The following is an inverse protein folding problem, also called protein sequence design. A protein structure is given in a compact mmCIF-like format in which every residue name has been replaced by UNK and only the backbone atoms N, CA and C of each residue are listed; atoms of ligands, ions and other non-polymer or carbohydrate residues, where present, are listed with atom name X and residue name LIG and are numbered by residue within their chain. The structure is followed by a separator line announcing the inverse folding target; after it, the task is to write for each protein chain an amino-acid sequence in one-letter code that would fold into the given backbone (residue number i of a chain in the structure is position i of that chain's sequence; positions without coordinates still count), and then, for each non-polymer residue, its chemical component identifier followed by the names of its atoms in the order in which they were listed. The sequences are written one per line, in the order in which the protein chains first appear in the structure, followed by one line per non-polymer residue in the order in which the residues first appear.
data_IF_284773569258
#
_entry.id   IF_284773569258
#
_cell.length_a   1.000
_cell.length_b   1.000
_cell.length_c   1.000
_cell.angle_alpha   90.00
_cell.angle_beta   90.00
_cell.angle_gamma   90.00
#
_symmetry.space_group_name_H-M   'P 1'
#
loop_
_entity.id
_entity.type
_entity.pdbx_description
1 polymer ?
#
# COMPACT_ATOMS: atom_id res chain seq x y z
N UNK A 1 4.13 -1.67 22.39
CA UNK A 1 3.47 -1.35 21.03
C UNK A 1 1.95 -2.17 21.02
N UNK A 2 0.99 -1.26 20.59
CA UNK A 2 -0.36 -1.76 20.80
C UNK A 2 -0.34 -2.94 19.52
N UNK A 3 -1.41 -3.69 19.46
CA UNK A 3 -2.27 -4.43 18.18
C UNK A 3 -2.66 -2.83 17.37
N UNK A 4 -3.09 -1.76 17.76
CA UNK A 4 -3.75 -0.90 17.34
C UNK A 4 -2.76 -0.50 16.73
N UNK A 5 -1.78 -0.84 16.55
CA UNK A 5 -0.62 -0.10 15.60
C UNK A 5 -0.53 -0.34 14.14
N UNK A 6 -1.49 -1.79 13.56
CA UNK A 6 -1.37 -2.40 13.14
C UNK A 6 -2.64 -2.84 12.00
N UNK A 7 -3.91 -1.98 12.84
CA UNK A 7 -5.00 -2.38 12.07
C UNK A 7 -5.08 -1.08 11.31
N UNK A 8 -5.77 -1.85 9.94
CA UNK A 8 -5.74 -1.27 9.00
C UNK A 8 -6.89 -0.10 8.96
N UNK A 9 -7.34 1.14 8.31
CA UNK A 9 -8.41 2.02 8.03
C UNK A 9 -9.49 0.82 7.45
N UNK A 10 -8.89 0.43 5.87
CA UNK A 10 -10.13 -0.63 5.21
C UNK A 10 -9.16 -1.81 4.76
N UNK A 11 -9.71 -2.53 4.28
CA UNK A 11 -9.64 -3.84 3.74
C UNK A 11 -9.94 -4.21 2.49
N UNK A 12 -9.10 -4.42 1.36
CA UNK A 12 -9.91 -4.57 0.10
C UNK A 12 -9.10 -5.67 -0.62
N UNK A 13 -9.87 -6.46 -1.37
CA UNK A 13 -9.15 -7.90 -2.04
C UNK A 13 -8.17 -7.92 -2.75
N UNK A 14 -8.07 -6.72 -3.43
CA UNK A 14 -7.27 -5.91 -4.35
C UNK A 14 -7.18 -4.37 -4.70
N UNK A 15 -5.73 -3.85 -5.28
CA UNK A 15 -5.39 -2.42 -5.10
C UNK A 15 -6.51 -2.03 -6.39
N UNK A 16 -6.97 -2.74 -7.59
CA UNK A 16 -7.75 -2.40 -8.08
C UNK A 16 -9.33 -1.88 -8.23
N UNK A 17 -9.60 -2.48 -7.31
CA UNK A 17 -11.03 -2.37 -6.24
C UNK A 17 -10.85 -1.40 -5.85
N UNK A 18 -9.95 -0.24 -5.71
CA UNK A 18 -10.08 0.92 -5.08
C UNK A 18 -10.37 1.75 -6.09
N UNK A 19 -11.67 2.28 -6.11
CA UNK A 19 -12.00 3.15 -7.56
C UNK A 19 -12.08 4.94 -7.04
N UNK A 20 -11.53 5.60 -8.00
CA UNK A 20 -11.21 7.01 -7.94
C UNK A 20 -12.77 7.53 -7.24
N UNK A 21 -13.46 7.66 -7.10
CA UNK A 21 -14.88 8.19 -6.84
C UNK A 21 -15.19 8.00 -5.39
N UNK A 22 -14.45 6.49 -5.24
CA UNK A 22 -14.81 5.95 -3.63
C UNK A 22 -13.32 6.77 -2.76
N UNK A 23 -12.65 6.84 -3.10
CA UNK A 23 -11.41 7.53 -2.36
C UNK A 23 -11.57 8.85 -2.39
N UNK A 24 -12.69 9.86 -3.49
CA UNK A 24 -12.55 10.95 -3.16
C UNK A 24 -13.95 11.29 -2.50
N UNK A 25 -15.02 10.46 -2.57
CA UNK A 25 -15.91 10.90 -1.12
C UNK A 25 -15.49 10.64 0.17
N UNK A 26 -14.05 9.91 0.44
CA UNK A 26 -13.47 9.70 1.36
C UNK A 26 -12.41 11.10 2.08
N UNK A 27 -12.24 11.68 1.04
CA UNK A 27 -11.21 13.03 0.91
C UNK A 27 -9.81 12.45 0.59
N UNK A 28 -9.47 11.81 -0.11
CA UNK A 28 -8.46 11.01 -0.35
C UNK A 28 -8.28 11.66 -2.29
N UNK A 29 -7.02 11.83 -2.03
CA UNK A 29 -6.47 12.84 -3.35
C UNK A 29 -5.35 12.06 -3.65
N UNK A 30 -4.10 11.29 -2.85
CA UNK A 30 -3.01 10.59 -3.22
C UNK A 30 -3.29 9.18 -2.35
N UNK A 31 -2.18 8.71 -3.05
CA UNK A 31 -2.58 7.41 -3.07
C UNK A 31 -1.00 7.05 -2.92
N UNK A 32 -0.34 6.41 -1.56
CA UNK A 32 0.85 5.92 -1.65
C UNK A 32 0.62 4.22 -1.58
N UNK A 33 1.61 3.65 -2.77
CA UNK A 33 1.23 2.02 -3.07
C UNK A 33 2.41 1.67 -2.70
N UNK A 34 2.11 -0.10 -2.18
CA UNK A 34 3.75 -0.58 -2.31
C UNK A 34 4.12 -0.78 -3.46
N UNK A 35 5.34 -1.75 -3.77
CA UNK A 35 5.38 -2.24 -5.30
C UNK A 35 5.09 -3.63 -5.06
N UNK A 36 6.27 -4.73 -4.49
CA UNK A 36 6.45 -5.96 -4.75
C UNK A 36 4.74 -6.62 -4.37
N UNK A 37 3.75 -7.25 -4.69
CA UNK A 37 3.13 -8.23 -4.06
C UNK A 37 1.97 -7.06 -3.72
N UNK A 38 1.78 -6.09 -4.06
CA UNK A 38 0.66 -4.87 -3.94
C UNK A 38 0.09 -4.23 -5.24
N UNK A 39 0.79 -3.89 -6.42
CA UNK A 39 0.97 -3.62 -7.47
C UNK A 39 0.74 -3.98 -8.78
N UNK A 40 2.35 -4.90 -8.76
CA UNK A 40 2.99 -6.06 -9.41
C UNK A 40 3.21 -7.29 -8.52
N UNK A 41 3.08 -8.30 -9.92
CA UNK A 41 3.67 -9.87 -9.24
C UNK A 41 5.28 -9.65 -9.58
N UNK A 42 5.93 -10.24 -8.31
CA UNK A 42 7.39 -9.88 -8.44
C UNK A 42 8.06 -10.06 -9.93
N UNK A 43 7.52 -11.45 -10.85
CA UNK A 43 8.10 -12.25 -11.67
C UNK A 43 6.81 -11.38 -13.17
N UNK A 44 6.20 -10.55 -12.89
CA UNK A 44 5.01 -9.95 -14.20
C UNK A 44 5.67 -8.34 -14.08
N UNK A 45 6.61 -7.76 -14.77
CA UNK A 45 6.96 -6.25 -14.82
C UNK A 45 6.35 -5.78 -15.53
N UNK A 46 5.49 -6.58 -16.44
CA UNK A 46 4.29 -5.42 -17.49
C UNK A 46 3.45 -4.84 -17.09
N UNK A 47 2.80 -5.84 -15.60
CA UNK A 47 1.75 -5.41 -14.96
C UNK A 47 0.29 -5.69 -15.52
N UNK A 48 -0.63 -5.95 -14.91
CA UNK A 48 -1.48 -6.28 -15.64
C UNK A 48 -2.45 -5.05 -16.37
N UNK A 49 -3.40 -5.61 -17.27
CA UNK A 49 -4.59 -4.85 -17.74
C UNK A 49 -5.05 -3.53 -17.14
N UNK A 50 -5.55 -4.33 -15.48
CA UNK A 50 -6.03 -3.70 -14.47
C UNK A 50 -5.59 -2.76 -14.32
N UNK A 51 -4.05 -3.22 -13.61
CA UNK A 51 -3.05 -2.26 -12.91
C UNK A 51 -3.34 -0.78 -13.86
N UNK A 52 -2.97 -1.02 -15.22
CA UNK A 52 -3.06 0.43 -16.19
C UNK A 52 -4.36 1.20 -15.92
N UNK A 53 -5.34 0.29 -16.27
CA UNK A 53 -6.91 0.65 -16.46
C UNK A 53 -6.93 1.75 -14.77
N UNK A 54 -5.98 0.78 -13.98
CA UNK A 54 -6.91 1.95 -12.69
C UNK A 54 -5.78 2.99 -12.66
N UNK A 55 -4.68 2.62 -12.93
CA UNK A 55 -3.77 4.47 -12.82
C UNK A 55 -4.33 5.38 -14.11
N UNK A 56 -4.62 4.63 -14.88
CA UNK A 56 -5.51 5.76 -16.24
C UNK A 56 -6.43 6.43 -15.06
N UNK A 57 -7.54 5.80 -14.63
CA UNK A 57 -8.55 6.12 -13.80
C UNK A 57 -8.72 7.08 -12.57
N UNK A 58 -7.20 6.42 -11.61
CA UNK A 58 -6.64 7.57 -10.85
C UNK A 58 -6.53 8.87 -11.45
N UNK A 59 -5.85 8.94 -12.92
CA UNK A 59 -5.07 10.17 -13.12
C UNK A 59 -6.37 10.87 -13.84
N UNK A 60 -7.12 10.56 -14.50
CA UNK A 60 -8.45 11.14 -15.14
C UNK A 60 -9.02 11.98 -13.53
N UNK A 61 -9.14 11.50 -12.64
CA UNK A 61 -9.86 11.80 -11.38
C UNK A 61 -8.47 12.59 -10.84
N UNK A 62 -7.83 13.02 -10.87
CA UNK A 62 -6.58 14.63 -10.66
C UNK A 62 -6.43 13.60 -8.97
N UNK A 63 -6.33 11.99 -8.98
CA UNK A 63 -5.67 11.34 -7.83
C UNK A 63 -4.12 10.89 -8.15
N UNK A 64 -2.86 11.61 -7.02
CA UNK A 64 -1.85 11.12 -7.48
C UNK A 64 -2.05 10.07 -6.59
N UNK A 65 -0.80 9.38 -7.43
CA UNK A 65 -0.21 7.82 -7.30
C UNK A 65 1.21 8.07 -6.95
N UNK A 66 1.26 7.01 -5.93
CA UNK A 66 3.26 7.83 -5.61
C UNK A 66 3.17 6.19 -5.25
N UNK A 67 4.24 4.95 -5.83
CA UNK A 67 4.77 4.26 -5.48
C UNK A 67 5.79 4.09 -4.21
N UNK A 68 5.66 3.56 -2.77
CA UNK A 68 6.45 3.65 -1.67
C UNK A 68 7.17 2.54 -1.38
N UNK A 69 8.17 2.18 -2.09
CA UNK A 69 9.01 0.71 -1.59
C UNK A 69 10.33 0.65 -0.89
N UNK A 70 10.80 -0.23 -0.09
CA UNK A 70 11.92 -0.45 0.69
C UNK A 70 12.91 -1.06 -0.18
N UNK A 71 12.43 -1.12 -1.57
CA UNK A 71 13.69 -1.71 -2.30
C UNK A 71 14.33 -0.57 -2.94
N UNK A 72 15.85 -1.11 -3.71
CA UNK A 72 16.53 0.09 -4.48
C UNK A 72 15.94 0.65 -5.45
N UNK A 73 16.38 1.97 -5.52
CA UNK A 73 15.82 2.52 -6.59
C UNK A 73 16.21 2.22 -7.98
N UNK A 74 17.32 1.44 -9.01
CA UNK A 74 17.07 0.47 -9.90
C UNK A 74 16.33 -0.79 -9.81
N UNK A 75 15.89 -1.13 -9.02
CA UNK A 75 14.60 -2.36 -8.97
C UNK A 75 13.12 -2.09 -9.19
N UNK A 76 13.16 -0.68 -8.28
CA UNK A 76 11.70 -0.10 -8.70
C UNK A 76 12.06 0.58 -9.94
N UNK A 77 12.82 1.80 -10.26
CA UNK A 77 12.50 2.27 -11.58
C UNK A 77 12.36 1.58 -12.45
N UNK A 78 12.69 0.41 -12.52
CA UNK A 78 12.82 -0.95 -13.42
C UNK A 78 11.29 -1.08 -13.60
N UNK A 79 10.71 -1.87 -12.84
CA UNK A 79 9.94 -1.97 -12.54
C UNK A 79 8.42 -0.97 -12.57
N UNK A 80 9.42 0.11 -12.69
CA UNK A 80 7.58 1.24 -12.78
C UNK A 80 8.10 1.81 -14.22
N UNK A 81 8.87 2.03 -14.72
CA UNK A 81 9.29 2.63 -15.99
C UNK A 81 7.95 2.24 -17.38
N UNK A 82 7.29 1.71 -16.78
CA UNK A 82 6.74 1.64 -18.03
C UNK A 82 5.09 1.95 -17.97
N UNK A 83 5.05 2.23 -16.63
CA UNK A 83 3.71 2.89 -16.32
C UNK A 83 3.72 4.40 -16.10
N UNK A 84 4.92 5.03 -15.49
CA UNK A 84 5.10 6.29 -16.04
C UNK A 84 4.51 7.09 -14.09
N UNK A 85 4.76 6.43 -13.51
CA UNK A 85 4.36 6.83 -12.01
C UNK A 85 5.70 7.22 -11.68
N UNK A 86 5.60 8.04 -10.28
CA UNK A 86 6.22 8.24 -9.45
C UNK A 86 6.66 7.56 -8.66
N UNK A 87 7.58 7.93 -7.81
CA UNK A 87 8.14 6.60 -6.94
C UNK A 87 9.15 7.01 -5.71
N UNK A 88 9.17 6.52 -4.59
CA UNK A 88 10.34 6.51 -3.10
C UNK A 88 11.04 5.04 -3.04
N UNK A 89 11.75 4.86 -3.59
CA UNK A 89 12.79 4.14 -3.20
C UNK A 89 13.09 4.15 -1.93
N UNK A 90 13.68 3.06 -1.20
CA UNK A 90 14.35 2.91 0.08
C UNK A 90 13.39 3.65 1.16
N UNK A 91 12.36 3.12 1.02
CA UNK A 91 11.32 4.11 1.93
C UNK A 91 11.57 3.34 3.37
N UNK A 92 12.41 2.65 4.02
CA UNK A 92 12.65 2.38 5.20
C UNK A 92 10.95 1.78 5.82
N UNK A 93 10.55 1.12 5.83
CA UNK A 93 9.16 0.74 6.26
C UNK A 93 9.57 -0.51 7.04
N UNK A 94 9.03 -0.73 8.17
CA UNK A 94 7.81 -0.19 8.80
C UNK A 94 7.97 1.69 9.55
N UNK A 95 9.29 2.49 9.23
CA UNK A 95 9.30 3.67 9.91
C UNK A 95 8.26 4.71 8.70
N UNK A 96 8.12 5.48 9.60
CA UNK A 96 7.55 6.50 8.30
C UNK A 96 8.23 7.47 7.07
N UNK A 97 9.49 7.42 7.37
CA UNK A 97 10.45 7.86 6.17
C UNK A 97 10.34 8.05 4.98
N UNK A 98 9.85 7.07 4.19
CA UNK A 98 9.30 7.00 2.62
C UNK A 98 8.23 7.88 2.33
N UNK A 99 7.07 7.67 3.57
CA UNK A 99 5.59 8.00 3.23
C UNK A 99 5.78 10.05 3.70
N UNK A 100 6.65 10.18 4.65
CA UNK A 100 6.47 11.87 4.80
C UNK A 100 7.93 11.98 4.12
N UNK A 101 8.54 11.69 3.16
CA UNK A 101 9.39 11.95 2.04
C UNK A 101 8.42 12.00 0.68
N UNK A 102 7.27 11.08 1.03
CA UNK A 102 6.23 11.74 -0.40
C UNK A 102 5.90 12.90 -0.19
N UNK A 103 5.17 13.23 1.21
CA UNK A 103 4.09 14.26 1.81
C UNK A 103 4.97 15.43 1.25
N UNK A 104 5.86 15.41 1.96
CA UNK A 104 6.97 16.59 1.59
C UNK A 104 7.20 17.01 0.37
N UNK A 105 7.63 16.13 -0.55
CA UNK A 105 7.79 16.30 -1.78
C UNK A 105 6.73 16.98 -2.36
N UNK A 106 5.52 16.25 -2.58
CA UNK A 106 4.38 16.77 -3.40
C UNK A 106 3.71 17.51 -2.76
N UNK A 107 3.86 18.29 -1.61
CA UNK A 107 2.96 18.88 -0.60
C UNK A 107 1.63 18.60 -0.30
N UNK A 108 1.13 17.11 -0.28
CA UNK A 108 0.17 16.04 0.29
C UNK A 108 -0.12 16.80 1.91
N UNK A 109 -1.05 16.63 2.12
CA UNK A 109 -1.75 16.77 3.68
C UNK A 109 -1.87 15.73 4.11
N UNK A 110 -1.73 15.13 5.55
CA UNK A 110 -1.72 13.74 5.75
C UNK A 110 -3.59 12.97 5.71
N UNK A 111 -4.59 14.06 5.37
CA UNK A 111 -5.51 13.72 6.40
C UNK A 111 -6.09 13.33 4.49
N UNK A 112 -5.53 13.50 3.11
CA UNK A 112 -6.01 13.31 1.72
C UNK A 112 -4.85 12.16 1.29
N UNK A 113 -3.90 11.77 2.53
CA UNK A 113 -3.14 10.43 2.16
C UNK A 113 -3.73 9.10 2.74
N UNK A 114 -3.68 8.09 2.01
CA UNK A 114 -3.94 6.81 2.06
C UNK A 114 -2.47 5.93 1.53
N UNK A 115 -2.09 4.94 2.36
CA UNK A 115 -0.81 3.96 2.23
C UNK A 115 -1.87 2.41 1.83
N UNK A 116 -1.53 2.17 0.39
CA UNK A 116 -2.02 0.61 0.23
C UNK A 116 -0.65 -0.37 0.13
N UNK A 117 -0.93 -1.39 0.72
CA UNK A 117 -0.17 -2.52 1.02
C UNK A 117 -0.42 -3.99 1.32
N UNK A 118 0.60 -4.51 1.50
CA UNK A 118 -0.16 -6.33 1.40
C UNK A 118 0.03 -6.91 3.04
N UNK A 119 1.02 -6.10 3.15
CA UNK A 119 1.66 -5.93 4.67
C UNK A 119 1.32 -5.17 6.14
N UNK A 120 0.92 -6.16 6.84
CA UNK A 120 0.54 -5.36 8.31
C UNK A 120 1.79 -4.78 9.32
N UNK A 121 3.00 -5.46 9.29
CA UNK A 121 4.17 -5.34 10.20
C UNK A 121 5.30 -4.25 9.07
N UNK A 122 5.00 -3.61 7.98
CA UNK A 122 5.48 -2.71 7.11
C UNK A 122 4.59 -1.76 7.15
N UNK A 123 3.14 -1.84 5.42
CA UNK A 123 2.56 -0.82 4.89
C UNK A 123 1.84 -0.30 6.24
N UNK A 124 1.34 -0.76 6.73
CA UNK A 124 -0.09 -0.89 7.76
C UNK A 124 0.65 0.08 9.09
N UNK A 125 1.72 -0.44 9.23
CA UNK A 125 2.54 -0.04 10.51
C UNK A 125 3.27 1.74 10.26
N UNK A 126 3.68 1.40 8.79
CA UNK A 126 4.40 2.62 8.62
C UNK A 126 2.92 3.59 8.13
N UNK A 127 2.21 3.48 7.94
CA UNK A 127 0.75 4.30 7.85
C UNK A 127 0.76 5.01 9.12
N UNK A 128 0.61 4.39 10.20
CA UNK A 128 0.23 4.42 11.72
C UNK A 128 0.92 5.53 11.73
N UNK A 129 2.51 5.44 11.81
CA UNK A 129 3.25 6.00 12.64
C UNK A 129 3.49 7.56 11.62
N UNK A 130 3.36 7.40 10.26
CA UNK A 130 2.86 8.72 9.48
C UNK A 130 1.36 9.45 10.33
N UNK A 131 0.59 8.55 10.46
CA UNK A 131 -0.66 9.42 11.03
C UNK A 131 -1.15 9.28 9.49
N UNK A 132 -1.16 8.67 8.61
CA UNK A 132 -2.05 8.39 7.42
C UNK A 132 -3.11 7.63 7.44
N UNK A 133 -4.04 7.55 6.62
CA UNK A 133 -5.33 6.56 6.15
C UNK A 133 -4.34 5.24 5.84
N UNK A 134 -5.24 3.94 6.17
CA UNK A 134 -4.23 2.93 5.08
C UNK A 134 -5.29 1.48 4.99
N UNK A 135 -5.15 1.17 3.34
CA UNK A 135 -5.88 -0.01 3.18
C UNK A 135 -4.62 -1.52 3.27
N UNK A 136 -5.39 -2.05 3.77
CA UNK A 136 -4.91 -3.52 3.40
C UNK A 136 -4.94 -4.48 2.57
N UNK A 137 -4.61 -4.92 1.14
CA UNK A 137 -4.65 -5.74 0.36
C UNK A 137 -4.34 -7.17 0.54
N UNK A 138 -5.20 -7.77 -0.22
CA UNK A 138 -4.32 -9.42 0.14
C UNK A 138 -3.00 -9.69 -1.06
N UNK A 139 -2.11 -10.32 -0.83
CA UNK A 139 -0.92 -10.71 -1.56
C UNK A 139 -1.37 -10.76 -2.66
N UNK A 140 -0.62 -10.47 -3.70
CA UNK A 140 -1.19 -10.93 -5.26
C UNK A 140 -0.18 -12.62 -5.42
N UNK A 141 0.68 -12.91 -4.64
CA UNK A 141 1.63 -14.04 -4.53
C UNK A 141 1.75 -14.55 -3.28
N UNK A 142 1.18 -15.81 -3.26
CA UNK A 142 1.86 -16.81 -1.79
C UNK A 142 2.93 -16.78 -1.41
N UNK A 143 4.01 -16.76 -3.09
CA UNK A 143 5.30 -17.52 -2.67
C UNK A 143 6.56 -16.41 -2.77
N UNK A 144 6.74 -16.35 -1.24
CA UNK A 144 7.23 -15.37 -0.50
C UNK A 144 9.03 -15.60 -0.36
N UNK A 145 9.95 -14.80 -0.88
CA UNK A 145 11.32 -14.53 -0.79
C UNK A 145 11.46 -15.64 0.68
N UNK A 146 12.53 -15.82 0.93
CA UNK A 146 12.95 -16.50 2.32
C UNK A 146 13.32 -15.37 3.82
N UNK A 147 13.65 -14.41 3.12
CA UNK A 147 13.60 -13.01 3.68
C UNK A 147 12.00 -12.48 4.75
N UNK A 148 10.74 -12.97 4.15
CA UNK A 148 9.52 -12.42 4.58
C UNK A 148 8.77 -13.36 5.66
N UNK A 149 9.37 -14.47 5.53
CA UNK A 149 8.89 -15.75 6.20
C UNK A 149 8.75 -15.86 8.04
N UNK A 150 9.52 -14.75 8.37
CA UNK A 150 9.44 -14.69 10.08
C UNK A 150 8.92 -13.62 9.92
N UNK A 151 8.63 -12.51 9.17
CA UNK A 151 7.52 -11.25 9.25
C UNK A 151 6.03 -12.03 8.83
N UNK A 152 5.88 -13.40 8.29
CA UNK A 152 4.64 -14.03 8.24
C UNK A 152 3.97 -14.47 9.35
N UNK A 153 5.01 -15.13 9.98
CA UNK A 153 4.86 -15.64 11.13
C UNK A 153 3.97 -14.90 12.73
N UNK A 154 5.17 -13.41 12.14
CA UNK A 154 4.43 -12.21 13.27
C UNK A 154 3.53 -11.52 13.02
N UNK A 155 3.11 -11.68 11.60
CA UNK A 155 1.93 -11.40 11.04
C UNK A 155 0.80 -11.78 11.09
N UNK A 156 0.93 -13.25 10.91
CA UNK A 156 0.03 -13.95 11.49
C UNK A 156 -0.88 -14.20 13.09
N UNK A 157 0.41 -13.66 14.21
CA UNK A 157 0.13 -13.80 15.51
C UNK A 157 -0.49 -12.28 15.62
N UNK A 158 -0.44 -10.94 15.13
CA UNK A 158 -0.78 -9.88 14.96
C UNK A 158 -2.15 -9.79 14.76
N UNK A 159 -2.03 -10.55 13.35
CA UNK A 159 -3.71 -10.52 12.64
C UNK A 159 -4.72 -11.28 13.39
N UNK A 160 -4.10 -12.60 14.32
CA UNK A 160 -4.96 -12.99 15.38
C UNK A 160 -5.71 -12.42 16.40
N UNK A 161 -4.68 -11.69 16.94
CA UNK A 161 -4.95 -10.32 17.67
C UNK A 161 -5.55 -9.56 17.83
N UNK A 162 -5.82 -9.33 16.27
CA UNK A 162 -6.57 -8.31 15.70
C UNK A 162 -7.69 -8.73 15.73
N UNK A 163 -8.06 -9.41 15.13
CA UNK A 163 -9.30 -10.38 15.09
C UNK A 163 -10.10 -10.99 16.09
N UNK A 164 -9.23 -11.05 17.39
CA UNK A 164 -9.65 -11.15 18.32
C UNK A 164 -10.54 -9.84 18.69
N UNK A 165 -9.47 -8.70 19.23
CA UNK A 165 -9.70 -7.54 19.77
C UNK A 165 -11.26 -6.79 18.56
N UNK A 166 -10.91 -6.79 17.38
CA UNK A 166 -11.99 -5.99 16.56
C UNK A 166 -12.75 -7.03 15.39
N UNK A 167 -12.92 -8.58 15.93
CA UNK A 167 -13.56 -9.26 14.76
C UNK A 167 -12.78 -9.53 13.47
N UNK A 168 -13.26 -10.92 12.47
CA UNK A 168 -12.24 -11.11 11.60
C UNK A 168 -11.92 -9.47 10.27
N UNK A 169 -11.41 -9.36 9.66
CA UNK A 169 -11.32 -8.53 8.72
C UNK A 169 -11.90 -9.26 7.63
N UNK A 170 -13.29 -7.97 6.93
CA UNK A 170 -13.70 -8.24 5.52
C UNK A 170 -13.20 -7.58 4.61
N UNK A 171 -12.79 -7.75 3.92
CA UNK A 171 -12.00 -7.67 2.64
C UNK A 171 -12.99 -7.35 1.64
N UNK A 172 -13.70 -6.26 1.72
CA UNK A 172 -14.56 -5.50 0.10
C UNK A 172 -13.66 -5.05 -0.98
N UNK A 173 -14.95 -4.89 -1.50
CA UNK A 173 -14.76 -4.09 -2.92
C UNK A 173 -15.13 -2.88 -2.84
N UNK A 174 -13.91 -1.51 -2.61
CA UNK A 174 -14.06 -0.69 -2.58
C UNK A 174 -14.26 -0.06 -1.10
N UNK A 175 -14.12 1.46 -0.74
CA UNK A 175 -14.29 1.60 0.45
C UNK A 175 -15.06 3.16 0.59
#
# INVERSE_FOLDING_TARGET
MSVDDYRPTYAVAAVYDLRANDLLRQGITAVLVDLDNTLIAWDNPDGTPEVRAWLDEMTIADISVVIVSNNTYSRVERAVSRFGVDFIARAMKPFAYGINKAIDRYGFDRDEVVMVGDQLMTDIRASHRAGIKSVLVKPLVTSDAWNTKVNRWRERRVLAKLEEKYGRLVYQKGI
#
